data_IF_053661354761
#
_entry.id   IF_053661354761
#
_cell.length_a   1.000
_cell.length_b   1.000
_cell.length_c   1.000
_cell.angle_alpha   90.00
_cell.angle_beta   90.00
_cell.angle_gamma   90.00
#
_symmetry.space_group_name_H-M   'P 1'
#
loop_
_entity.id
_entity.type
_entity.pdbx_description
1 polymer ?
#
# COMPACT_ATOMS: atom_id res chain seq x y z
N UNK A 1 -18.04 21.76 -8.80
CA UNK A 1 -17.26 21.19 -7.39
C UNK A 1 -17.17 19.96 -7.57
N UNK A 2 -16.09 19.55 -7.75
CA UNK A 2 -16.03 17.81 -8.42
C UNK A 2 -14.67 18.15 -9.17
N UNK A 3 -13.83 17.67 -8.00
CA UNK A 3 -12.14 16.92 -8.10
C UNK A 3 -12.66 15.59 -7.87
N UNK A 4 -12.72 14.90 -8.88
CA UNK A 4 -13.26 13.28 -9.01
C UNK A 4 -11.77 12.75 -8.72
N UNK A 5 -11.58 12.69 -7.46
CA UNK A 5 -10.66 11.45 -6.96
C UNK A 5 -10.18 10.22 -7.68
N UNK A 6 -9.07 9.83 -8.56
CA UNK A 6 -8.82 9.16 -9.28
C UNK A 6 -8.08 7.97 -8.74
N UNK A 7 -9.12 6.56 -8.52
CA UNK A 7 -8.39 5.61 -7.86
C UNK A 7 -7.24 5.01 -8.49
N UNK A 8 -6.21 4.99 -7.61
CA UNK A 8 -5.03 4.05 -7.95
C UNK A 8 -5.44 2.79 -6.80
N UNK A 9 -4.15 1.99 -7.70
CA UNK A 9 -4.02 0.44 -6.75
C UNK A 9 -2.62 0.82 -6.54
N UNK A 10 -2.10 0.35 -5.22
CA UNK A 10 -0.47 0.22 -5.32
C UNK A 10 -0.29 -0.62 -4.22
N UNK A 11 0.87 -1.26 -4.09
CA UNK A 11 1.47 -2.75 -3.01
C UNK A 11 2.74 -2.08 -2.89
N UNK A 12 2.40 -2.30 -1.17
CA UNK A 12 3.49 -1.99 -0.10
C UNK A 12 3.97 -3.55 0.17
N UNK A 13 5.40 -4.09 -0.37
CA UNK A 13 6.63 -5.11 0.61
C UNK A 13 6.97 -4.32 1.41
N UNK A 14 6.82 -4.80 2.92
CA UNK A 14 7.71 -4.31 4.32
C UNK A 14 8.79 -5.62 4.43
N UNK A 15 10.40 -4.98 4.22
CA UNK A 15 11.06 -5.63 5.12
C UNK A 15 11.62 -5.53 6.53
N UNK A 16 12.27 -6.71 7.43
CA UNK A 16 12.48 -6.20 8.48
C UNK A 16 13.77 -5.59 8.45
N UNK A 17 13.45 -4.51 9.35
CA UNK A 17 15.27 -3.77 9.31
C UNK A 17 15.33 -3.93 10.65
N UNK A 18 16.62 -3.87 11.02
CA UNK A 18 18.00 -3.76 11.96
C UNK A 18 17.28 -3.94 13.36
N UNK A 19 16.29 -2.80 13.94
CA UNK A 19 15.68 -2.42 15.35
C UNK A 19 14.95 -3.75 15.32
N UNK A 20 13.85 -4.70 14.07
CA UNK A 20 12.88 -5.48 14.11
C UNK A 20 11.41 -4.54 13.46
N UNK A 21 12.23 -3.14 13.18
CA UNK A 21 10.87 -2.28 12.70
C UNK A 21 10.58 -2.82 11.35
N UNK A 22 9.38 -2.49 10.83
CA UNK A 22 9.14 -2.73 9.66
C UNK A 22 8.70 -1.65 8.41
N UNK A 23 10.11 -1.88 7.64
CA UNK A 23 10.35 -1.08 6.15
C UNK A 23 9.19 -1.24 5.30
N UNK A 24 8.84 -0.26 4.66
CA UNK A 24 8.39 -0.08 3.74
C UNK A 24 10.10 -0.43 2.38
N UNK A 25 9.73 -1.13 1.43
CA UNK A 25 10.67 -0.87 0.39
C UNK A 25 10.21 -0.16 -0.48
N UNK A 26 10.12 -0.49 -2.07
CA UNK A 26 9.97 0.27 -3.00
C UNK A 26 7.88 0.24 -3.62
N UNK A 27 7.45 1.03 -3.38
CA UNK A 27 6.38 1.12 -3.41
C UNK A 27 5.33 0.90 -5.13
N UNK A 28 4.94 -0.06 -5.26
CA UNK A 28 4.39 -0.89 -6.48
C UNK A 28 3.17 -0.03 -7.13
N UNK A 29 3.23 0.54 -8.68
CA UNK A 29 1.65 0.88 -8.73
C UNK A 29 1.09 -0.20 -9.60
N UNK A 30 0.15 -0.86 -9.52
CA UNK A 30 -0.93 -1.49 -10.18
C UNK A 30 -1.99 -1.10 -10.99
N UNK A 31 -2.38 -1.34 -12.42
CA UNK A 31 -3.48 -0.82 -13.18
C UNK A 31 -4.98 -1.00 -12.81
N UNK A 32 -5.03 -2.15 -12.05
CA UNK A 32 -6.09 -2.84 -11.71
C UNK A 32 -6.17 -3.63 -10.47
N UNK A 33 -7.04 -3.47 -9.28
CA UNK A 33 -7.48 -3.98 -7.99
C UNK A 33 -6.58 -5.65 -7.95
N UNK A 34 -7.47 -6.75 -9.00
CA UNK A 34 -6.69 -7.59 -9.38
C UNK A 34 -5.94 -7.98 -9.58
N UNK A 35 -5.04 -6.99 -10.13
CA UNK A 35 -3.67 -6.75 -10.52
C UNK A 35 -2.73 -6.93 -9.46
N UNK A 36 -3.03 -5.94 -8.18
CA UNK A 36 -2.49 -5.10 -7.22
C UNK A 36 -1.93 -6.52 -6.26
N UNK A 37 -3.39 -7.48 -6.27
CA UNK A 37 -4.12 -8.52 -5.60
C UNK A 37 -2.86 -9.44 -5.86
N UNK A 38 -2.73 -10.00 -7.08
CA UNK A 38 -1.79 -10.48 -7.97
C UNK A 38 0.06 -10.55 -7.50
N UNK A 39 0.44 -9.01 -7.69
CA UNK A 39 1.49 -8.31 -7.45
C UNK A 39 1.43 -9.16 -5.84
N UNK A 40 0.80 -8.73 -5.25
CA UNK A 40 1.49 -8.85 -3.13
C UNK A 40 1.35 -9.93 -3.38
N UNK A 41 0.37 -11.14 -3.64
CA UNK A 41 0.36 -12.11 -3.51
C UNK A 41 1.72 -13.07 -3.69
N UNK A 42 2.10 -12.80 -5.29
CA UNK A 42 3.43 -13.21 -5.69
C UNK A 42 4.78 -12.52 -4.51
N UNK A 43 4.79 -11.79 -3.79
CA UNK A 43 5.76 -11.10 -3.19
C UNK A 43 5.65 -11.91 -1.63
N UNK A 44 4.78 -12.41 -0.98
CA UNK A 44 4.50 -12.60 -0.20
C UNK A 44 5.62 -13.62 0.74
N UNK A 45 6.21 -14.54 0.07
CA UNK A 45 7.21 -14.93 0.53
C UNK A 45 8.42 -14.66 0.60
N UNK A 46 8.66 -13.73 -0.20
CA UNK A 46 10.17 -12.74 -0.16
C UNK A 46 10.34 -11.56 0.91
N UNK A 47 9.15 -11.47 1.73
CA UNK A 47 9.23 -10.33 2.52
C UNK A 47 8.69 -10.43 3.57
N UNK A 48 9.22 -9.52 4.65
CA UNK A 48 8.45 -9.90 6.15
C UNK A 48 6.78 -9.38 6.38
N UNK A 49 6.30 -8.68 5.16
CA UNK A 49 4.99 -8.75 4.98
C UNK A 49 5.03 -7.70 3.64
N UNK A 50 3.09 -8.02 3.10
CA UNK A 50 2.91 -6.82 1.69
C UNK A 50 1.40 -6.85 2.36
N UNK A 51 1.31 -5.32 1.74
CA UNK A 51 -0.27 -5.26 1.27
C UNK A 51 -0.35 -4.62 0.13
N UNK A 52 -1.88 -4.75 -0.41
CA UNK A 52 -2.15 -4.15 -1.55
C UNK A 52 -3.17 -3.08 -0.95
N UNK A 53 -3.46 -1.82 -1.50
CA UNK A 53 -4.35 -0.92 -1.49
C UNK A 53 -5.04 -0.37 -2.57
N UNK A 54 -6.11 -0.45 -2.65
CA UNK A 54 -6.87 1.09 -3.37
C UNK A 54 -6.99 2.18 -2.78
N UNK A 55 -6.56 3.39 -2.94
CA UNK A 55 -6.28 4.69 -2.65
C UNK A 55 -6.88 5.50 -3.49
N UNK A 56 -7.30 6.85 -2.94
CA UNK A 56 -8.03 7.84 -4.05
C UNK A 56 -6.97 8.65 -3.80
N UNK A 57 -6.46 8.87 -5.32
CA UNK A 57 -5.68 10.29 -5.51
C UNK A 57 -6.44 11.53 -5.06
N UNK A 58 -5.71 12.36 -4.47
CA UNK A 58 -7.02 14.32 -5.05
C UNK A 58 -5.44 14.92 -6.10
N UNK A 59 -6.04 15.22 -6.82
CA UNK A 59 -5.72 15.77 -8.15
C UNK A 59 -5.02 16.99 -7.80
N UNK A 60 -4.90 17.82 -6.39
CA UNK A 60 -5.06 19.21 -6.38
C UNK A 60 -3.55 19.56 -5.31
N UNK A 61 -3.29 18.10 -4.50
CA UNK A 61 -2.14 17.92 -3.79
C UNK A 61 -1.07 16.45 -4.05
N UNK A 62 -1.75 15.90 -4.60
CA UNK A 62 -1.42 14.68 -5.25
C UNK A 62 -1.55 13.67 -3.92
N UNK A 63 -1.88 13.84 -2.90
CA UNK A 63 -2.37 12.90 -1.53
C UNK A 63 -2.94 11.49 -1.86
N UNK A 64 -2.67 10.82 -1.42
CA UNK A 64 -3.30 9.15 -1.03
C UNK A 64 -3.76 9.52 -0.26
N UNK A 65 -5.21 9.32 -0.29
CA UNK A 65 -6.65 9.01 0.51
C UNK A 65 -7.46 8.32 0.75
N UNK A 66 -8.16 7.90 1.61
CA UNK A 66 -8.93 6.91 2.01
C UNK A 66 -8.65 5.27 1.51
N UNK A 67 -7.53 4.71 1.87
CA UNK A 67 -7.00 3.72 1.85
C UNK A 67 -7.53 2.53 2.09
N UNK A 68 -8.05 1.30 1.32
CA UNK A 68 -9.08 0.69 1.54
C UNK A 68 -7.64 -0.82 1.32
N UNK A 69 -7.66 -1.83 2.03
CA UNK A 69 -7.06 -2.98 1.84
C UNK A 69 -7.35 -3.78 1.14
N UNK A 70 -6.88 -4.51 -0.24
CA UNK A 70 -7.78 -5.20 -1.08
C UNK A 70 -6.65 -6.68 -0.62
N UNK A 71 -5.48 -6.69 -0.01
CA UNK A 71 -4.77 -7.75 0.17
C UNK A 71 -4.10 -7.61 1.37
N UNK A 72 -3.75 -8.95 2.00
CA UNK A 72 -2.53 -8.43 3.31
C UNK A 72 -1.68 -9.59 3.57
N UNK A 73 -0.83 -9.59 3.44
CA UNK A 73 0.16 -11.18 4.39
C UNK A 73 1.30 -10.53 5.34
N UNK A 74 1.58 -11.47 6.13
CA UNK A 74 2.66 -11.31 7.30
C UNK A 74 2.47 -9.97 7.78
N UNK A 75 3.83 -9.74 8.28
CA UNK A 75 3.48 -8.24 9.12
C UNK A 75 3.65 -6.75 8.11
N UNK A 76 2.18 -6.64 8.74
CA UNK A 76 2.09 -4.99 8.26
C UNK A 76 2.12 -4.05 9.30
N UNK A 77 2.50 -2.64 9.00
CA UNK A 77 2.28 -1.98 10.10
C UNK A 77 1.06 -1.68 10.47
N UNK A 78 0.24 -1.07 11.81
CA UNK A 78 -1.14 -0.66 11.84
C UNK A 78 -0.98 0.25 11.23
N UNK A 79 -2.24 0.90 10.21
CA UNK A 79 -2.47 2.19 9.72
C UNK A 79 -2.59 3.19 10.06
N UNK A 80 -2.97 3.08 12.00
CA UNK A 80 -3.14 4.31 12.77
C UNK A 80 -1.54 5.01 13.19
N UNK A 81 -0.76 4.52 12.48
CA UNK A 81 0.75 4.70 13.08
C UNK A 81 1.58 5.31 11.93
N UNK A 82 0.84 5.26 10.68
CA UNK A 82 1.53 6.28 9.40
C UNK A 82 0.84 7.92 9.34
N UNK A 83 -0.31 8.32 9.83
CA UNK A 83 -1.39 9.08 9.51
C UNK A 83 -0.69 10.44 10.25
N UNK A 84 0.26 10.26 11.07
CA UNK A 84 0.29 10.96 12.27
C UNK A 84 1.92 11.63 11.84
N UNK A 85 2.84 11.55 11.45
CA UNK A 85 3.85 12.11 10.48
C UNK A 85 4.42 13.37 9.58
#
# INVERSE_FOLDING_TARGET
>A
MRDPHTTRFIVVPFRKGVGGDLLPVEVRPASTSVGAVRVAHSMRERHAGVAAYEVLLDPETGALESPKVLFQHGRIPLLDEYAAA
#
